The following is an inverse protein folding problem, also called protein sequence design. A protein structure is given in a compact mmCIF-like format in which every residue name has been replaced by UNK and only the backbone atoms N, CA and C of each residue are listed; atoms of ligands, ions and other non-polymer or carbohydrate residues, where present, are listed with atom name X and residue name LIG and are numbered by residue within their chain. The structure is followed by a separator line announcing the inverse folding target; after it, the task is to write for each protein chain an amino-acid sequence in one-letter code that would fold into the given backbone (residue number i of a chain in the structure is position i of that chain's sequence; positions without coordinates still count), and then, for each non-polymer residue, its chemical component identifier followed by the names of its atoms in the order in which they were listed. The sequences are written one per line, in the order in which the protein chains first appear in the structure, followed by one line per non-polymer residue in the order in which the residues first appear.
data_IF_160851828201
#
_entry.id   IF_160851828201
#
_cell.length_a   1.000
_cell.length_b   1.000
_cell.length_c   1.000
_cell.angle_alpha   90.00
_cell.angle_beta   90.00
_cell.angle_gamma   90.00
#
_symmetry.space_group_name_H-M   'P 1'
#
loop_
_entity.id
_entity.type
_entity.pdbx_description
1 polymer ?
#
# COMPACT_ATOMS: atom_id res chain seq x y z
N UNK A 1 -14.70 5.49 3.67
CA UNK A 1 -13.72 4.77 3.08
C UNK A 1 -12.83 4.12 4.30
N UNK A 2 -12.76 3.25 4.02
CA UNK A 2 -11.30 2.93 4.93
C UNK A 2 -9.88 3.02 3.90
N UNK A 3 -8.70 3.61 4.86
CA UNK A 3 -7.66 4.10 4.70
C UNK A 3 -6.70 2.98 5.34
N UNK A 4 -6.33 2.25 5.84
CA UNK A 4 -5.99 1.91 6.68
C UNK A 4 -6.08 -0.08 6.79
N UNK A 5 -5.13 -0.16 6.06
CA UNK A 5 -4.87 -1.61 5.90
C UNK A 5 -3.69 -2.35 6.60
N UNK A 6 -3.81 -4.09 7.36
CA UNK A 6 -2.80 -4.57 7.34
C UNK A 6 -2.09 -5.35 6.25
N UNK A 7 -1.00 -6.33 6.20
CA UNK A 7 -0.37 -6.70 5.17
C UNK A 7 -1.38 -8.17 4.91
N UNK A 8 -2.21 -8.44 5.90
CA UNK A 8 -2.81 -9.55 5.34
C UNK A 8 -4.28 -8.90 4.87
N UNK A 9 -5.08 -7.79 4.53
CA UNK A 9 -5.47 -6.98 3.56
C UNK A 9 -5.54 -6.74 2.12
N UNK A 10 -4.93 -7.70 1.55
CA UNK A 10 -4.34 -7.90 0.26
C UNK A 10 -5.87 -7.30 -0.99
N UNK A 11 -6.53 -8.24 -0.70
CA UNK A 11 -7.84 -8.05 -1.70
C UNK A 11 -8.87 -7.05 -1.15
N UNK A 12 -8.92 -6.32 -0.22
CA UNK A 12 -9.46 -5.43 0.19
C UNK A 12 -8.75 -4.38 0.03
N UNK A 13 -7.55 -4.25 -0.11
CA UNK A 13 -6.69 -3.20 -0.59
C UNK A 13 -7.07 -2.72 -1.79
N UNK A 14 -6.87 -4.14 -2.77
CA UNK A 14 -7.24 -3.88 -4.40
C UNK A 14 -8.34 -3.39 -4.66
N UNK A 15 -9.29 -3.78 -3.87
CA UNK A 15 -10.90 -3.23 -4.21
C UNK A 15 -10.86 -1.68 -3.82
N UNK A 16 -10.10 -1.11 -3.16
CA UNK A 16 -10.14 -0.04 -2.76
C UNK A 16 -8.97 0.90 -3.15
N UNK A 17 -8.37 0.26 -3.62
CA UNK A 17 -7.18 1.20 -4.11
C UNK A 17 -7.55 1.58 -6.00
N UNK A 18 -8.36 0.17 -6.55
CA UNK A 18 -8.97 0.56 -7.81
C UNK A 18 -10.03 1.53 -7.78
N UNK A 19 -11.06 1.33 -6.48
CA UNK A 19 -11.95 2.73 -6.38
C UNK A 19 -11.46 3.95 -6.00
N UNK A 20 -10.49 4.37 -5.27
CA UNK A 20 -9.74 5.35 -5.02
C UNK A 20 -8.83 6.21 -6.60
N UNK A 21 -8.51 5.19 -7.18
CA UNK A 21 -7.99 5.64 -8.62
C UNK A 21 -9.27 6.17 -8.87
N UNK A 22 -10.21 5.24 -10.19
CA UNK A 22 -11.16 5.79 -10.54
C UNK A 22 -12.15 7.68 -9.87
N UNK A 23 -12.10 7.28 -8.15
CA UNK A 23 -12.43 8.62 -8.46
C UNK A 23 -11.34 9.50 -8.06
N UNK A 24 -10.13 9.39 -7.94
CA UNK A 24 -9.19 10.39 -8.19
C UNK A 24 -8.71 10.82 -9.74
N UNK A 25 -9.18 10.13 -10.55
CA UNK A 25 -9.19 9.90 -12.07
C UNK A 25 -10.06 11.14 -12.44
N UNK A 26 -11.38 11.07 -11.91
CA UNK A 26 -12.47 11.70 -12.07
C UNK A 26 -12.68 12.94 -11.60
N UNK A 27 -11.91 13.14 -10.27
CA UNK A 27 -11.70 14.25 -9.62
C UNK A 27 -10.82 15.33 -10.66
N UNK A 28 -9.96 14.60 -10.75
CA UNK A 28 -8.41 15.58 -11.71
C UNK A 28 -9.33 16.05 -12.92
N UNK A 29 -10.32 15.47 -13.56
CA UNK A 29 -10.76 15.12 -14.89
C UNK A 29 -11.97 16.49 -14.72
N UNK A 30 -12.38 16.75 -13.88
CA UNK A 30 -13.39 17.75 -13.52
C UNK A 30 -12.91 19.04 -13.19
N UNK A 31 -11.02 19.31 -13.02
CA UNK A 31 -10.48 20.29 -12.66
C UNK A 31 -9.70 20.25 -14.04
N UNK A 32 -9.97 19.90 -15.07
CA UNK A 32 -9.09 19.61 -16.77
C UNK A 32 -7.64 19.37 -16.00
N UNK A 33 -7.12 18.03 -15.41
CA UNK A 33 -6.03 17.66 -15.12
C UNK A 33 -6.03 16.47 -15.41
N UNK A 34 -5.10 16.27 -16.36
CA UNK A 34 -4.86 14.75 -17.15
C UNK A 34 -4.04 13.72 -16.21
N UNK A 35 -5.01 12.56 -15.77
CA UNK A 35 -3.80 11.72 -14.65
C UNK A 35 -3.90 10.57 -15.15
N UNK A 36 -2.88 9.97 -15.29
CA UNK A 36 -2.82 8.58 -15.84
C UNK A 36 -3.00 7.41 -14.84
N UNK A 37 -4.02 6.65 -14.90
CA UNK A 37 -4.70 5.53 -13.46
C UNK A 37 -3.62 4.66 -12.91
N UNK A 38 -2.65 4.36 -13.93
CA UNK A 38 -1.88 3.48 -13.35
C UNK A 38 -0.77 4.00 -12.48
N UNK A 39 -0.05 5.28 -12.82
CA UNK A 39 0.36 5.86 -11.90
C UNK A 39 -0.10 6.54 -10.31
N UNK A 40 -1.41 6.35 -10.17
CA UNK A 40 -1.68 6.40 -9.31
C UNK A 40 -2.17 5.71 -8.44
N UNK A 41 -2.37 4.26 -9.21
CA UNK A 41 -1.96 2.84 -8.19
C UNK A 41 -1.01 2.63 -7.80
N UNK A 42 0.38 2.99 -8.59
CA UNK A 42 1.31 3.13 -8.53
C UNK A 42 2.05 4.08 -7.13
N UNK A 43 1.13 5.14 -7.09
CA UNK A 43 1.45 5.91 -5.95
C UNK A 43 1.03 5.39 -4.28
N UNK A 44 -0.52 4.53 -4.50
CA UNK A 44 -0.79 3.57 -3.62
C UNK A 44 -0.10 2.93 -3.36
N UNK A 45 0.39 1.63 -4.06
CA UNK A 45 0.72 0.73 -3.86
C UNK A 45 1.89 1.03 -3.22
N UNK A 46 2.43 1.75 -3.37
CA UNK A 46 4.08 2.67 -2.20
C UNK A 46 3.57 2.14 -1.13
N UNK A 47 2.33 3.26 -0.84
CA UNK A 47 1.81 3.76 0.74
C UNK A 47 0.97 2.60 1.29
N UNK A 48 0.93 1.63 0.86
CA UNK A 48 0.54 0.09 1.12
C UNK A 48 2.14 -0.69 1.91
N UNK A 49 2.97 -0.38 0.65
CA UNK A 49 3.93 -1.40 1.21
C UNK A 49 4.66 -0.57 2.45
N UNK A 50 4.58 0.43 2.34
CA UNK A 50 5.27 1.25 3.51
C UNK A 50 4.57 1.36 4.75
N UNK A 51 3.37 1.55 5.04
CA UNK A 51 2.76 1.21 6.30
C UNK A 51 1.36 1.52 6.00
N UNK A 52 0.68 0.82 4.82
CA UNK A 52 -0.80 0.21 5.02
C UNK A 52 -1.70 1.76 4.94
N UNK A 53 -1.32 2.67 5.57
CA UNK A 53 -2.14 4.38 5.72
C UNK A 53 -2.02 5.12 4.64
N UNK A 54 -3.07 4.95 3.86
CA UNK A 54 -2.87 5.57 2.75
C UNK A 54 -3.32 7.21 2.63
N UNK A 55 -3.47 8.01 3.77
CA UNK A 55 -3.85 9.13 4.41
C UNK A 55 -2.55 9.93 4.56
N UNK A 56 -1.67 8.75 4.72
CA UNK A 56 -0.54 9.66 6.24
C UNK A 56 0.56 9.79 5.25
N UNK A 57 0.72 11.16 4.31
CA UNK A 57 1.94 11.41 3.59
C UNK A 57 2.90 12.19 4.86
N UNK A 58 4.42 11.86 4.46
CA UNK A 58 5.28 13.03 4.90
C UNK A 58 6.13 13.36 3.95
N UNK A 59 6.86 13.85 4.34
CA UNK A 59 8.13 14.84 2.95
C UNK A 59 8.92 13.90 2.69
N UNK A 60 9.29 13.15 3.60
CA UNK A 60 9.79 11.94 3.29
C UNK A 60 9.01 10.51 2.49
N UNK A 61 7.70 10.50 2.88
CA UNK A 61 7.47 9.31 1.84
C UNK A 61 7.13 9.82 0.43
N UNK A 62 6.89 11.46 0.10
CA UNK A 62 6.80 11.71 -0.95
C UNK A 62 8.16 11.92 -1.93
N UNK A 63 9.26 12.25 -1.26
CA UNK A 63 10.84 12.09 -1.72
C UNK A 63 11.24 10.60 -2.17
N UNK A 64 10.98 9.80 -1.47
CA UNK A 64 11.42 8.09 -1.28
C UNK A 64 10.08 7.51 -2.52
N UNK A 65 9.02 7.69 -2.42
CA UNK A 65 8.34 7.82 -3.67
C UNK A 65 9.00 7.90 -5.12
N UNK A 66 9.05 9.29 -5.02
CA UNK A 66 9.84 9.74 -6.73
C UNK A 66 10.87 9.37 -6.87
N UNK A 67 12.00 9.04 -6.00
CA UNK A 67 13.29 9.24 -5.74
C UNK A 67 13.64 7.58 -5.81
N UNK A 68 12.82 6.38 -5.69
CA UNK A 68 13.14 5.05 -4.74
C UNK A 68 12.21 3.94 -5.86
N UNK A 69 11.04 4.68 -5.36
CA UNK A 69 9.96 3.52 -5.82
C UNK A 69 9.19 3.94 -7.56
N UNK A 70 8.55 4.98 -7.82
CA UNK A 70 8.54 5.10 -9.37
C UNK A 70 9.50 4.62 -10.21
N UNK A 71 10.81 4.92 -10.10
CA UNK A 71 11.55 4.11 -10.84
C UNK A 71 12.29 2.44 -10.91
N UNK A 72 11.98 2.39 -9.87
CA UNK A 72 11.02 0.76 -9.66
C UNK A 72 10.30 -0.29 -10.03
N UNK A 73 9.16 0.76 -9.95
CA UNK A 73 8.02 0.37 -10.51
C UNK A 73 6.85 0.76 -11.38
N UNK A 74 7.75 1.56 -12.19
CA UNK A 74 6.63 1.91 -13.50
C UNK A 74 8.07 2.06 -14.35
N UNK A 75 7.45 1.95 -16.11
CA UNK A 75 8.08 1.61 -17.17
C UNK A 75 7.48 2.96 -17.74
N UNK A 76 8.43 4.12 -18.18
CA UNK A 76 7.61 5.21 -18.59
C UNK A 76 8.49 5.52 -19.63
N UNK A 77 8.53 6.65 -20.63
CA UNK A 77 9.18 6.53 -22.06
C UNK A 77 9.39 8.81 -21.35
N UNK A 78 10.65 8.79 -21.71
CA UNK A 78 11.17 10.29 -21.46
C UNK A 78 9.84 11.46 -21.49
N UNK A 79 9.18 11.10 -22.65
CA UNK A 79 7.84 12.55 -22.75
C UNK A 79 6.81 12.03 -21.67
N UNK A 80 6.81 10.86 -21.25
CA UNK A 80 5.67 10.93 -20.40
C UNK A 80 6.12 11.01 -18.88
N UNK A 81 7.54 11.44 -18.63
CA UNK A 81 8.03 11.22 -16.94
C UNK A 81 6.76 12.48 -16.09
N UNK A 82 6.52 13.08 -16.86
CA UNK A 82 5.69 14.65 -15.95
C UNK A 82 4.10 13.76 -15.70
N UNK A 83 4.12 12.83 -16.40
CA UNK A 83 2.49 12.38 -15.46
C UNK A 83 2.81 11.95 -14.31
N UNK A 84 4.18 11.57 -14.06
CA UNK A 84 4.65 11.12 -12.27
C UNK A 84 3.81 11.74 -11.13
N UNK A 85 4.91 12.93 -11.12
CA UNK A 85 4.25 14.04 -10.56
C UNK A 85 3.11 14.78 -10.69
N UNK A 86 2.06 14.63 -11.79
CA UNK A 86 0.62 15.27 -11.89
C UNK A 86 0.21 14.04 -11.48
N UNK A 87 0.23 13.08 -11.41
CA UNK A 87 -0.45 11.97 -10.34
C UNK A 87 -0.29 11.60 -8.85
N UNK A 88 1.05 12.28 -8.84
CA UNK A 88 1.19 12.46 -7.31
C UNK A 88 0.49 13.80 -6.19
N UNK A 89 0.53 14.94 -7.70
CA UNK A 89 -0.35 16.04 -7.12
C UNK A 89 -1.99 15.52 -6.77
N UNK A 90 -2.04 14.99 -7.92
CA UNK A 90 -4.14 14.53 -7.69
C UNK A 90 -4.17 13.88 -6.86
N UNK A 91 -3.14 12.88 -6.47
CA UNK A 91 -3.59 11.90 -5.26
C UNK A 91 -3.81 12.97 -3.84
N UNK A 92 -2.94 13.45 -3.74
CA UNK A 92 -2.32 14.86 -2.75
C UNK A 92 -3.42 15.78 -2.65
N UNK A 93 -4.25 16.26 -3.28
CA UNK A 93 -5.26 17.25 -3.68
C UNK A 93 -6.52 16.79 -3.68
N UNK A 94 -6.54 15.10 -3.66
CA UNK A 94 -7.96 14.99 -3.49
C UNK A 94 -8.06 13.96 -2.01
N UNK A 95 -7.52 14.09 -1.51
CA UNK A 95 -7.03 13.41 -0.30
C UNK A 95 -7.28 14.59 0.31
N UNK A 96 -7.09 16.16 0.47
CA UNK A 96 -7.43 17.23 1.07
C UNK A 96 -8.37 17.60 0.29
N UNK A 97 -9.13 17.78 -0.64
CA UNK A 97 -10.21 17.87 -0.57
C UNK A 97 -11.22 17.41 -0.22
N UNK A 98 -10.88 16.24 0.61
CA UNK A 98 -12.13 14.95 1.14
C UNK A 98 -11.53 14.99 2.57
N UNK A 99 -10.58 15.85 2.98
CA UNK A 99 -10.24 15.87 4.66
C UNK A 99 -9.54 13.95 5.09
N UNK A 100 -9.08 13.60 4.19
CA UNK A 100 -8.61 12.23 4.15
C UNK A 100 -7.45 11.73 4.63
N UNK A 101 -6.39 13.16 4.62
CA UNK A 101 -5.18 13.24 5.10
C UNK A 101 -5.23 13.40 6.79
N UNK A 102 -4.47 12.05 6.76
CA UNK A 102 -4.18 11.81 8.65
C UNK A 102 -3.89 13.30 9.57
N UNK A 103 -4.44 13.43 10.87
CA UNK A 103 -3.86 14.70 11.49
C UNK A 103 -1.74 14.59 11.39
N UNK A 104 -1.70 13.19 11.63
CA UNK A 104 0.32 13.18 11.31
C UNK A 104 0.83 13.54 9.67
N UNK A 105 0.07 13.57 8.97
CA UNK A 105 0.43 13.67 7.99
C UNK A 105 1.17 15.22 7.70
N UNK A 106 1.47 15.36 7.01
CA UNK A 106 2.35 16.87 6.38
C UNK A 106 1.20 17.82 5.89
N UNK A 107 0.99 18.77 5.90
CA UNK A 107 0.34 19.47 5.11
C UNK A 107 0.14 19.29 3.90
N UNK A 108 -1.16 19.53 2.87
CA UNK A 108 -0.64 19.10 1.68
C UNK A 108 -0.14 20.26 1.01
N UNK A 109 -0.06 21.76 1.16
CA UNK A 109 0.85 22.45 0.83
C UNK A 109 2.26 22.39 0.79
N UNK A 110 2.71 21.40 1.66
CA UNK A 110 4.23 21.39 1.85
C UNK A 110 4.65 20.10 1.37
N UNK A 111 3.21 18.93 0.90
CA UNK A 111 3.99 18.08 0.15
C UNK A 111 3.59 17.82 -1.34
N UNK A 112 2.75 19.04 -1.69
CA UNK A 112 3.03 19.62 -3.53
C UNK A 112 4.17 20.59 -3.19
N UNK A 113 4.79 21.18 -2.73
CA UNK A 113 6.15 21.57 -2.44
C UNK A 113 7.20 20.56 -3.06
N UNK A 114 7.29 19.31 -1.62
CA UNK A 114 8.04 18.37 -1.40
C UNK A 114 8.19 17.72 -3.45
N UNK A 115 6.71 17.19 -4.10
CA UNK A 115 6.62 16.81 -4.88
C UNK A 115 7.61 17.80 -6.08
N UNK A 116 7.47 19.05 -6.21
CA UNK A 116 8.36 20.18 -6.89
C UNK A 116 9.53 20.11 -6.70
N UNK A 117 10.17 20.00 -4.86
CA UNK A 117 11.28 19.90 -4.56
C UNK A 117 11.75 18.44 -5.57
N UNK A 118 11.30 17.61 -5.31
CA UNK A 118 11.80 15.98 -5.48
C UNK A 118 11.89 15.70 -7.13
N UNK A 119 11.12 16.47 -7.81
CA UNK A 119 10.97 16.28 -9.43
C UNK A 119 12.29 16.05 -10.14
N UNK A 120 13.24 16.88 -9.70
CA UNK A 120 14.53 16.55 -11.00
C UNK A 120 15.06 15.27 -10.39
N UNK A 121 14.88 15.13 -9.06
CA UNK A 121 16.13 13.67 -8.66
C UNK A 121 14.95 12.73 -9.18
N UNK A 122 13.70 12.53 -9.27
CA UNK A 122 12.94 11.31 -10.23
C UNK A 122 13.47 11.73 -11.92
N UNK A 123 13.86 12.58 -12.30
CA UNK A 123 14.10 12.63 -13.41
C UNK A 123 15.54 11.36 -13.79
N UNK A 124 16.45 11.81 -13.01
CA UNK A 124 18.18 11.28 -12.60
C UNK A 124 17.76 10.12 -12.08
N UNK A 125 16.93 10.13 -11.57
CA UNK A 125 16.67 8.47 -11.16
C UNK A 125 16.06 7.84 -12.64
N UNK A 126 15.18 7.96 -12.78
CA UNK A 126 14.29 7.45 -14.23
C UNK A 126 15.28 7.12 -15.63
N UNK A 127 16.31 8.25 -15.77
CA UNK A 127 17.23 8.57 -16.51
C UNK A 127 18.49 7.07 -16.50
N UNK A 128 18.76 6.64 -15.22
CA UNK A 128 20.06 5.72 -14.67
C UNK A 128 19.04 4.62 -14.59
N UNK A 129 19.45 3.70 -15.83
CA UNK A 129 18.68 2.30 -16.08
C UNK A 129 19.31 1.16 -15.05
N UNK A 130 20.09 1.44 -14.39
CA UNK A 130 20.19 0.75 -13.08
C UNK A 130 19.73 0.72 -11.78
N UNK A 131 18.66 2.54 -11.55
CA UNK A 131 17.35 2.31 -10.62
C UNK A 131 16.74 1.19 -11.03
N UNK A 132 16.14 0.85 -12.42
CA UNK A 132 15.27 0.06 -12.36
C UNK A 132 15.26 -1.27 -11.83
N UNK A 133 14.27 -2.02 -11.46
CA UNK A 133 13.84 -3.01 -11.38
C UNK A 133 14.14 -4.02 -12.57
N UNK A 134 14.47 -5.19 -12.35
CA UNK A 134 14.50 -6.16 -13.17
C UNK A 134 13.29 -6.16 -14.45
N UNK A 135 12.27 -6.15 -13.78
CA UNK A 135 11.36 -6.35 -14.45
C UNK A 135 10.40 -4.61 -14.99
N UNK A 136 10.93 -4.17 -14.47
CA UNK A 136 10.58 -2.45 -14.87
C UNK A 136 12.11 -2.02 -16.20
N UNK A 137 13.05 -2.37 -15.88
CA UNK A 137 14.08 -2.50 -17.31
C UNK A 137 13.48 -2.97 -18.22
N UNK A 138 13.02 -4.41 -18.17
CA UNK A 138 12.61 -4.64 -19.44
C UNK A 138 11.43 -4.65 -20.50
N UNK A 139 10.85 -3.79 -19.48
CA UNK A 139 9.07 -2.84 -20.23
C UNK A 139 9.55 -2.02 -20.42
N UNK A 140 10.29 -0.99 -20.18
CA UNK A 140 10.98 0.07 -20.90
C UNK A 140 12.06 -0.07 -21.86
N UNK A 141 12.85 -0.81 -22.30
CA UNK A 141 13.28 -1.67 -23.08
C UNK A 141 12.23 -2.36 -24.32
N UNK A 142 11.04 -2.69 -24.01
CA UNK A 142 10.24 -3.09 -24.92
C UNK A 142 9.11 -1.99 -25.20
N UNK A 143 8.97 -0.76 -24.27
CA UNK A 143 8.42 0.35 -25.17
C UNK A 143 8.96 0.82 -25.91
N UNK A 144 10.22 1.30 -25.05
CA UNK A 144 11.27 2.37 -26.33
C UNK A 144 11.58 1.14 -27.84
N UNK A 145 11.41 0.27 -28.10
CA UNK A 145 11.41 -0.50 -29.38
C UNK A 145 10.05 -0.97 -29.81
N UNK A 146 9.04 -0.39 -29.53
CA UNK A 146 7.63 -0.41 -29.78
C UNK A 146 6.94 -1.60 -29.87
N UNK A 147 7.25 -2.41 -28.82
CA UNK A 147 6.88 -3.97 -28.80
C UNK A 147 5.82 -4.19 -28.11
N UNK A 148 4.57 -4.82 -28.67
CA UNK A 148 3.48 -5.00 -28.20
C UNK A 148 3.03 -5.81 -27.01
N UNK A 149 3.63 -6.05 -25.92
CA UNK A 149 3.40 -6.50 -24.37
C UNK A 149 2.18 -7.79 -24.49
N UNK A 150 1.14 -7.33 -25.37
CA UNK A 150 0.13 -8.22 -25.52
C UNK A 150 0.30 -9.41 -26.44
N UNK A 151 0.92 -9.19 -27.32
CA UNK A 151 1.20 -10.25 -28.16
C UNK A 151 2.65 -10.86 -27.55
N UNK A 152 2.37 -12.21 -27.52
CA UNK A 152 3.70 -12.98 -26.72
C UNK A 152 4.36 -13.32 -28.64
N UNK A 153 3.88 -13.22 -29.56
CA UNK A 153 5.03 -13.71 -30.31
C UNK A 153 5.94 -12.05 -30.55
N UNK A 154 5.63 -11.31 -30.55
CA UNK A 154 6.47 -9.90 -30.62
C UNK A 154 7.26 -9.93 -29.51
N UNK A 155 7.29 -10.00 -28.09
CA UNK A 155 7.97 -10.51 -26.86
C UNK A 155 9.30 -11.89 -27.51
N UNK A 156 8.98 -12.92 -28.02
CA UNK A 156 9.18 -13.62 -28.19
C UNK A 156 10.57 -13.38 -29.41
N UNK A 157 10.84 -11.99 -30.53
CA UNK A 157 10.97 -12.03 -31.42
C UNK A 157 11.82 -11.12 -30.67
N UNK A 158 11.85 -9.88 -29.96
CA UNK A 158 12.51 -9.15 -29.49
C UNK A 158 13.25 -9.76 -28.31
N UNK A 159 13.18 -10.97 -27.67
CA UNK A 159 14.04 -11.27 -26.56
C UNK A 159 15.28 -12.03 -27.83
N UNK A 160 14.57 -12.67 -28.53
CA UNK A 160 15.94 -13.25 -29.93
C UNK A 160 16.67 -12.26 -30.25
N UNK A 161 16.00 -11.20 -30.79
CA UNK A 161 16.70 -10.20 -31.04
C UNK A 161 17.82 -9.27 -30.16
N UNK A 162 17.32 -9.75 -28.97
CA UNK A 162 18.72 -8.89 -27.39
C UNK A 162 19.35 -10.22 -27.56
N UNK A 163 19.41 -11.53 -28.23
CA UNK A 163 20.15 -12.77 -27.60
C UNK A 163 20.81 -11.85 -28.53
N UNK A 164 20.90 -12.12 -29.53
CA UNK A 164 21.35 -12.35 -30.95
C UNK A 164 22.25 -10.61 -31.11
N UNK A 165 22.36 -9.95 -29.89
CA UNK A 165 23.11 -8.86 -30.03
C UNK A 165 22.73 -7.46 -30.98
N UNK A 166 21.67 -7.54 -31.58
CA UNK A 166 20.96 -6.64 -32.61
C UNK A 166 20.61 -5.73 -31.90
N UNK A 167 20.23 -5.75 -30.82
CA UNK A 167 19.64 -4.41 -29.92
C UNK A 167 20.81 -3.64 -28.87
N UNK A 168 20.57 -2.24 -28.94
CA UNK A 168 21.35 -1.64 -27.87
C UNK A 168 20.82 -1.80 -26.64
N UNK A 169 21.24 -2.35 -25.74
CA UNK A 169 20.73 -2.54 -24.48
C UNK A 169 21.75 -2.44 -23.38
N UNK A 170 21.68 -1.73 -22.56
CA UNK A 170 23.21 -1.40 -21.37
C UNK A 170 23.11 -2.46 -20.74
N UNK A 171 24.60 -3.41 -21.08
CA UNK A 171 24.48 -4.86 -20.53
C UNK A 171 25.12 -4.81 -19.11
N UNK A 172 25.89 -3.24 -19.01
CA UNK A 172 26.46 -3.23 -17.54
C UNK A 172 25.52 -2.76 -16.24
N UNK A 173 24.46 -2.31 -16.59
CA UNK A 173 23.18 -2.00 -16.18
C UNK A 173 22.34 -2.90 -16.01
N UNK A 174 22.30 -3.90 -16.94
CA UNK A 174 21.35 -5.31 -16.82
C UNK A 174 22.51 -5.83 -15.60
N UNK A 175 23.54 -6.06 -16.11
CA UNK A 175 24.35 -6.74 -14.89
C UNK A 175 24.68 -6.59 -13.45
N UNK A 176 24.41 -5.21 -12.94
CA UNK A 176 23.98 -4.16 -11.56
C UNK A 176 22.69 -4.73 -11.25
N UNK A 177 21.75 -4.90 -11.78
CA UNK A 177 20.48 -4.79 -11.84
C UNK A 177 20.44 -6.63 -11.69
N UNK A 178 20.82 -7.25 -12.17
CA UNK A 178 20.66 -8.54 -11.92
C UNK A 178 21.57 -8.80 -10.57
N UNK A 179 22.83 -8.41 -10.56
CA UNK A 179 23.52 -8.57 -8.89
C UNK A 179 22.56 -8.32 -7.90
N UNK A 180 22.08 -7.14 -7.68
CA UNK A 180 21.08 -6.72 -6.89
C UNK A 180 20.21 -7.45 -6.47
N UNK A 181 19.63 -7.75 -8.12
CA UNK A 181 18.12 -8.74 -7.46
C UNK A 181 18.66 -10.16 -6.84
N UNK A 182 20.03 -10.71 -7.12
CA UNK A 182 20.45 -11.96 -6.31
C UNK A 182 20.44 -11.60 -5.09
N UNK A 183 21.26 -10.57 -4.68
CA UNK A 183 21.48 -9.86 -3.18
C UNK A 183 20.06 -9.73 -2.34
N UNK A 184 18.83 -9.06 -3.24
CA UNK A 184 17.95 -9.17 -2.37
C UNK A 184 17.26 -10.28 -1.24
N UNK A 185 17.21 -10.34 -0.38
CA UNK A 185 16.60 -10.94 0.71
C UNK A 185 15.65 -11.74 0.04
N UNK A 186 15.12 -12.76 -0.56
CA UNK A 186 13.62 -13.27 -0.58
C UNK A 186 13.07 -12.96 0.27
N UNK A 187 12.19 -12.11 0.21
CA UNK A 187 10.79 -11.96 1.45
C UNK A 187 10.76 -13.02 2.22
N UNK A 188 11.34 -12.83 3.37
CA UNK A 188 11.75 -13.85 4.72
C UNK A 188 9.74 -13.53 4.98
N UNK A 189 9.55 -14.79 4.60
CA UNK A 189 7.87 -14.93 5.03
C UNK A 189 7.85 -14.44 6.43
N UNK A 190 7.73 -13.16 7.14
CA UNK A 190 7.66 -12.88 7.97
C UNK A 190 7.09 -13.83 9.30
N UNK A 191 7.96 -14.31 9.73
CA UNK A 191 7.57 -15.59 10.90
C UNK A 191 6.26 -15.14 12.13
N UNK A 192 5.46 -15.99 11.67
CA UNK A 192 4.56 -15.76 12.18
C UNK A 192 4.47 -15.54 13.73
N UNK A 193 4.82 -14.31 14.45
CA UNK A 193 5.47 -14.39 15.84
C UNK A 193 4.30 -15.31 16.34
N UNK A 194 4.21 -16.13 17.38
CA UNK A 194 3.04 -17.20 17.97
C UNK A 194 2.50 -16.15 18.78
N UNK A 195 1.27 -16.00 19.01
CA UNK A 195 0.17 -15.32 19.14
C UNK A 195 0.94 -15.05 21.21
N UNK A 196 0.94 -14.07 21.62
CA UNK A 196 1.05 -13.44 22.98
C UNK A 196 0.14 -13.68 23.95
N UNK A 197 0.50 -14.90 24.59
CA UNK A 197 -0.86 -14.56 25.44
C UNK A 197 -0.97 -14.23 26.40
N UNK A 198 -1.67 -13.03 26.76
CA UNK A 198 -1.42 -12.65 27.96
C UNK A 198 -1.66 -13.19 29.35
N UNK A 199 -1.56 -12.82 30.29
CA UNK A 199 -1.06 -13.97 31.82
C UNK A 199 -2.70 -13.39 32.03
N UNK A 200 -3.43 -15.02 32.55
CA UNK A 200 -4.44 -14.67 32.42
C UNK A 200 -4.92 -14.39 34.34
N UNK A 201 -6.23 -14.43 34.20
CA UNK A 201 -6.51 -13.24 35.65
C UNK A 201 -5.73 -14.08 36.98
N UNK A 202 -5.84 -14.83 37.11
CA UNK A 202 -5.23 -16.02 38.35
C UNK A 202 -3.55 -15.53 38.40
N UNK A 203 -3.14 -15.50 37.27
CA UNK A 203 -1.61 -14.75 37.30
C UNK A 203 -1.39 -13.80 37.10
N UNK A 204 -2.24 -12.71 36.60
CA UNK A 204 -2.37 -11.12 37.08
C UNK A 204 -2.34 -11.32 38.72
N UNK A 205 -3.08 -12.00 39.20
CA UNK A 205 -3.44 -11.64 40.73
C UNK A 205 -2.20 -11.82 41.41
N UNK A 206 -1.93 -13.21 41.03
CA UNK A 206 -0.23 -13.91 41.78
C UNK A 206 0.65 -12.77 41.42
N UNK A 207 0.83 -11.78 40.08
CA UNK A 207 1.76 -11.16 40.17
C UNK A 207 1.14 -10.02 40.83
N UNK A 208 0.10 -9.32 40.94
CA UNK A 208 0.36 -8.98 42.10
C UNK A 208 -0.24 -8.96 43.70
N UNK A 209 -0.06 -9.85 43.87
CA UNK A 209 -0.06 -10.20 44.92
C UNK A 209 1.49 -10.34 45.83
N UNK A 210 2.84 -10.46 44.66
CA UNK A 210 3.79 -10.66 45.26
C UNK A 210 4.97 -9.71 44.61
N UNK A 211 3.73 -8.52 44.16
CA UNK A 211 4.16 -7.40 44.14
C UNK A 211 4.55 -6.74 45.05
N UNK A 212 6.11 -6.13 45.74
CA UNK A 212 6.35 -5.11 46.65
C UNK A 212 5.70 -3.83 46.77
N UNK A 213 5.81 -3.28 45.14
CA UNK A 213 4.99 -2.13 45.38
C UNK A 213 3.38 -1.98 45.34
N UNK A 214 2.96 -2.79 45.14
CA UNK A 214 1.29 -2.70 45.58
C UNK A 214 1.22 -3.38 47.23
N UNK A 215 2.29 -4.11 47.35
CA UNK A 215 1.85 -4.44 48.79
C UNK A 215 2.22 -3.11 49.98
N UNK A 216 3.28 -2.53 49.35
CA UNK A 216 3.32 -1.24 49.94
C UNK A 216 2.10 -0.08 50.01
N UNK A 217 1.88 0.38 48.35
CA UNK A 217 0.70 0.69 48.01
C UNK A 217 -0.81 0.28 48.98
N UNK A 218 -1.26 -0.90 48.98
CA UNK A 218 -2.13 -1.56 49.96
C UNK A 218 -1.59 -1.39 51.75
N UNK A 219 -0.86 -1.53 52.12
CA UNK A 219 -0.11 -0.74 53.45
C UNK A 219 -0.74 0.65 53.85
N UNK A 220 -0.04 1.31 52.64
CA UNK A 220 -0.01 2.72 52.60
C UNK A 220 -1.46 3.36 52.96
N UNK A 221 -2.45 2.89 52.21
CA UNK A 221 -3.86 2.77 52.00
C UNK A 221 -4.63 2.39 53.22
N UNK A 222 -4.05 1.01 53.68
CA UNK A 222 -4.91 0.99 55.24
C UNK A 222 -4.21 2.10 56.12
N UNK A 223 -3.58 2.21 56.10
CA UNK A 223 -2.54 3.14 57.69
C UNK A 223 -3.00 4.42 57.16
N UNK A 224 -3.68 5.07 55.69
CA UNK A 224 -4.84 6.35 55.73
C UNK A 224 -6.08 6.09 56.14
N UNK A 225 -6.76 4.89 55.96
CA UNK A 225 -7.74 4.65 56.29
C UNK A 225 -8.28 4.18 57.77
N UNK A 226 -7.03 3.97 58.75
CA UNK A 226 -6.72 4.09 59.73
C UNK A 226 -7.04 5.71 60.69
N UNK A 227 -7.48 6.43 60.06
CA UNK A 227 -7.64 7.74 60.25
C UNK A 227 -6.24 8.84 60.74
N UNK A 228 -5.30 8.03 59.74
CA UNK A 228 -4.24 9.36 59.54
C UNK A 228 -4.64 10.75 58.77
N UNK A 229 -4.37 11.52 58.91
CA UNK A 229 -4.29 12.73 58.02
C UNK A 229 -3.27 12.92 57.26
N UNK A 230 -3.92 13.60 55.84
CA UNK A 230 -3.27 13.76 54.47
C UNK A 230 -3.79 15.38 54.25
N UNK A 231 -2.35 15.74 54.12
CA UNK A 231 -3.21 17.29 53.24
C UNK A 231 -3.99 17.32 52.50
N UNK A 232 -4.63 18.53 51.87
CA UNK A 232 -5.33 18.81 50.73
C UNK A 232 -4.99 18.21 49.45
N UNK A 233 -3.92 18.21 49.45
CA UNK A 233 -3.04 17.74 48.00
C UNK A 233 -2.60 15.92 47.87
N UNK A 234 -2.88 15.67 49.45
CA UNK A 234 -2.50 14.17 49.05
C UNK A 234 -1.28 13.96 49.99
N UNK A 235 -0.27 14.68 50.42
CA UNK A 235 0.67 14.53 51.40
C UNK A 235 0.88 14.01 52.89
N UNK A 236 1.69 13.23 53.36
CA UNK A 236 2.15 13.03 54.65
C UNK A 236 2.17 13.93 55.62
N UNK A 237 0.92 14.49 56.71
CA UNK A 237 1.39 15.47 57.24
C UNK A 237 2.59 14.42 58.41
N UNK A 238 3.97 15.42 58.27
CA UNK A 238 5.03 15.06 59.21
C UNK A 238 5.01 15.18 60.32
N UNK A 239 3.94 15.67 60.99
CA UNK A 239 3.61 15.56 62.61
C UNK A 239 2.38 15.91 62.88
N UNK A 240 1.28 14.61 62.97
CA UNK A 240 0.10 14.47 63.45
C UNK A 240 0.36 13.34 64.80
N UNK A 241 -0.68 14.01 65.95
CA UNK A 241 -0.67 13.74 66.95
C UNK A 241 -1.04 12.05 67.21
N UNK A 242 -0.90 11.29 67.68
CA UNK A 242 -0.94 9.42 67.78
C UNK A 242 -2.53 9.60 68.08
N UNK A 243 -3.47 8.76 67.47
CA UNK A 243 -5.15 8.96 67.36
C UNK A 243 -5.12 7.56 68.95
N UNK A 244 -5.87 8.11 69.84
CA UNK A 244 -6.75 7.53 70.58
C UNK A 244 -6.91 6.17 70.90
N UNK A 245 -6.62 4.93 71.67
CA UNK A 245 -6.67 3.62 71.67
C UNK A 245 -8.46 3.38 71.94
N UNK A 246 -9.42 3.63 71.14
CA UNK A 246 -10.71 3.52 70.96
C UNK A 246 -10.75 1.67 70.92
N UNK A 247 -11.22 1.39 71.66
CA UNK A 247 -11.27 -0.12 72.38
C UNK A 247 -12.21 -0.75 71.02
N UNK A 248 -11.86 -1.83 70.23
CA UNK A 248 -12.31 -2.79 69.63
C UNK A 248 -12.63 -4.16 69.79
N UNK A 249 -13.77 -4.69 70.41
CA UNK A 249 -13.75 -5.89 71.12
C UNK A 249 -14.41 -6.98 69.62
N UNK A 250 -13.28 -7.90 69.79
CA UNK A 250 -13.38 -9.32 68.60
C UNK A 250 -15.32 -9.41 68.87
N UNK A 251 -16.18 -9.75 67.75
CA UNK A 251 -17.18 -10.87 68.58
C UNK A 251 -16.53 -11.80 66.49
N UNK A 252 -16.17 -12.61 67.01
CA UNK A 252 -15.32 -13.42 65.87
C UNK A 252 -17.06 -14.58 65.75
N UNK A 253 -17.60 -14.57 64.42
CA UNK A 253 -18.19 -15.91 64.29
C UNK A 253 -18.02 -16.69 62.78
N UNK A 254 -17.82 -17.80 63.25
CA UNK A 254 -17.19 -18.64 61.97
C UNK A 254 -18.61 -19.25 61.66
N UNK A 255 -18.93 -18.58 60.42
CA UNK A 255 -20.02 -19.43 59.28
C UNK A 255 -18.83 -20.04 58.01
N UNK A 256 -19.24 -21.30 58.24
CA UNK A 256 -19.03 -22.37 57.31
C UNK A 256 -18.78 -22.62 55.98
N UNK A 257 -17.60 -22.84 55.52
CA UNK A 257 -17.61 -23.02 53.85
C UNK A 257 -18.35 -24.35 53.31
N UNK A 258 -18.67 -24.35 52.43
CA UNK A 258 -19.28 -26.12 51.58
C UNK A 258 -17.86 -26.66 51.18
N UNK A 259 -18.04 -27.83 51.11
CA UNK A 259 -16.46 -28.35 50.59
C UNK A 259 -16.91 -28.41 48.76
N UNK A 260 -15.78 -28.78 48.03
CA UNK A 260 -15.61 -29.04 46.67
C UNK A 260 -15.92 -30.48 45.89
N UNK A 261 -16.82 -30.62 44.94
CA UNK A 261 -17.82 -31.90 44.24
C UNK A 261 -16.36 -32.53 43.59
N UNK A 262 -15.97 -33.55 43.72
CA UNK A 262 -14.99 -34.88 43.02
C UNK A 262 -15.71 -35.02 41.51
N UNK A 263 -14.13 -35.10 41.12
CA UNK A 263 -14.01 -35.57 39.60
C UNK A 263 -14.87 -37.32 39.01
N UNK A 264 -15.20 -36.95 37.66
CA UNK A 264 -14.48 -38.00 36.72
C UNK A 264 -14.59 -38.34 35.41
N UNK A 265 -13.55 -38.53 34.45
CA UNK A 265 -14.09 -37.71 33.11
C UNK A 265 -14.40 -39.55 32.93
N UNK A 266 -15.02 -39.23 31.16
CA UNK A 266 -14.98 -40.14 30.21
C UNK A 266 -15.67 -39.73 29.26
N UNK A 267 -15.29 -40.07 27.48
CA UNK A 267 -14.67 -41.03 26.93
C UNK A 267 -13.72 -40.35 25.72
N UNK A 268 -13.24 -40.80 25.58
CA UNK A 268 -12.32 -40.81 23.90
C UNK A 268 -13.12 -41.34 22.96
N UNK A 269 -13.07 -41.00 21.73
CA UNK A 269 -13.27 -41.33 19.99
C UNK A 269 -11.98 -41.18 19.48
N UNK A 270 -11.34 -41.82 18.67
CA UNK A 270 -10.89 -41.58 18.08
C UNK A 270 -11.49 -41.52 16.71
N UNK A 271 -10.07 -40.80 15.83
CA UNK A 271 -10.42 -41.00 14.27
C UNK A 271 -9.20 -40.99 14.05
N UNK A 272 -8.38 -42.43 12.76
CA UNK A 272 -7.26 -42.69 12.06
C UNK A 272 -7.28 -41.55 10.86
N UNK A 273 -5.89 -41.53 10.71
CA UNK A 273 -5.52 -41.51 8.86
C UNK A 273 -5.30 -42.64 8.54
N UNK A 274 -5.24 -42.85 7.04
CA UNK A 274 -4.13 -41.93 6.48
C UNK A 274 -3.80 -41.46 5.02
N UNK A 275 -3.03 -40.95 4.48
CA UNK A 275 -2.84 -40.98 3.00
C UNK A 275 -2.01 -40.18 1.92
N UNK A 276 -0.47 -39.97 1.98
CA UNK A 276 -0.19 -39.83 0.92
C UNK A 276 0.10 -41.18 0.22
N UNK A 277 0.62 -41.03 -1.34
CA UNK A 277 1.59 -40.05 -1.85
C UNK A 277 1.16 -39.47 -3.21
N UNK A 278 2.32 -38.38 -3.90
CA UNK A 278 2.23 -38.73 -5.20
C UNK A 278 2.29 -37.05 -5.59
N UNK A 279 3.73 -37.06 -6.17
CA UNK A 279 4.07 -36.01 -7.32
C UNK A 279 3.32 -34.92 -8.19
N UNK A 280 3.39 -33.91 -8.30
CA UNK A 280 3.86 -33.28 -9.40
C UNK A 280 4.14 -31.75 -9.36
N UNK A 281 5.37 -31.08 -9.52
CA UNK A 281 5.91 -29.68 -9.83
C UNK A 281 4.36 -29.14 -10.12
N UNK A 282 4.38 -27.42 -9.52
CA UNK A 282 3.47 -26.78 -10.06
C UNK A 282 5.11 -25.40 -10.95
N UNK A 283 4.81 -24.97 -11.64
CA UNK A 283 5.74 -23.90 -12.09
C UNK A 283 4.76 -22.94 -11.59
N UNK A 284 5.36 -21.99 -10.56
CA UNK A 284 5.50 -20.46 -10.21
C UNK A 284 6.02 -19.45 -11.34
N UNK A 285 4.99 -18.83 -11.75
CA UNK A 285 5.28 -17.68 -13.42
C UNK A 285 4.46 -18.03 -14.24
N UNK A 286 2.73 -17.66 -13.67
CA UNK A 286 1.73 -17.58 -14.84
C UNK A 286 0.96 -16.66 -14.23
N UNK A 287 0.88 -15.63 -15.20
CA UNK A 287 0.11 -14.66 -15.51
C UNK A 287 -0.82 -15.50 -16.66
N UNK A 288 -2.12 -15.29 -16.58
CA UNK A 288 -3.13 -15.62 -17.58
C UNK A 288 -4.67 -14.86 -17.32
N UNK A 289 -4.28 -13.83 -18.25
CA UNK A 289 -5.65 -13.31 -19.11
C UNK A 289 -6.87 -14.20 -19.01
N UNK A 290 -8.02 -13.09 -18.81
CA UNK A 290 -8.91 -13.02 -20.29
C UNK A 290 -10.13 -13.19 -19.74
N UNK A 291 -10.81 -11.36 -20.30
CA UNK A 291 -12.01 -11.11 -20.59
C UNK A 291 -12.19 -10.49 -21.74
N UNK A 292 -12.97 -11.47 -22.65
CA UNK A 292 -13.06 -10.95 -23.71
C UNK A 292 -14.05 -10.20 -23.83
N UNK A 293 -14.70 -9.00 -25.39
CA UNK A 293 -15.90 -8.28 -25.39
C UNK A 293 -16.73 -9.42 -26.12
N UNK A 294 -17.80 -8.96 -26.17
CA UNK A 294 -19.02 -9.90 -26.85
C UNK A 294 -19.04 -9.54 -28.50
N UNK A 295 -18.45 -9.91 -29.55
CA UNK A 295 -19.74 -9.70 -30.72
C UNK A 295 -21.02 -10.05 -30.77
N UNK A 296 -21.81 -9.34 -31.27
CA UNK A 296 -22.81 -9.58 -32.30
C UNK A 296 -24.24 -8.61 -32.19
N UNK A 297 -24.85 -7.89 -33.15
CA UNK A 297 -25.38 -7.97 -33.86
C UNK A 297 -25.27 -7.02 -35.23
N UNK A 298 -25.40 -7.76 -36.60
CA UNK A 298 -25.80 -7.53 -37.84
C UNK A 298 -26.83 -6.96 -37.96
N UNK A 299 -26.78 -6.00 -38.64
CA UNK A 299 -27.69 -5.66 -39.82
C UNK A 299 -27.03 -5.20 -41.04
N UNK A 300 -27.95 -5.89 -41.53
CA UNK A 300 -27.57 -6.06 -43.38
C UNK A 300 -28.80 -5.08 -44.42
N UNK A 301 -27.64 -4.03 -44.85
CA UNK A 301 -28.24 -3.55 -45.89
C UNK A 301 -27.16 -3.47 -47.10
N UNK A 302 -27.15 -3.92 -48.43
CA UNK A 302 -26.54 -3.49 -49.09
C UNK A 302 -26.93 -2.46 -50.40
N UNK A 303 -25.97 -1.94 -50.65
CA UNK A 303 -26.36 -1.20 -51.97
C UNK A 303 -24.79 -0.38 -52.15
N UNK A 304 -23.82 -0.69 -53.01
CA UNK A 304 -23.96 -1.01 -54.77
C UNK A 304 -22.61 0.22 -55.36
N UNK A 305 -21.72 -0.43 -56.19
CA UNK A 305 -21.31 0.60 -57.17
C UNK A 305 -20.20 1.10 -56.51
N UNK A 306 -18.52 1.22 -56.47
CA UNK A 306 -18.32 1.28 -58.19
C UNK A 306 -16.89 1.06 -58.40
N UNK A 307 -15.84 0.69 -59.38
CA UNK A 307 -14.32 0.74 -59.77
C UNK A 307 -14.03 2.57 -59.42
N UNK A 308 -12.41 2.53 -59.05
CA UNK A 308 -11.89 2.96 -59.95
C UNK A 308 -10.68 4.09 -58.98
N UNK A 309 -9.27 3.31 -59.69
CA UNK A 309 -8.17 4.18 -59.06
C UNK A 309 -7.59 3.99 -60.97
N UNK A 310 -6.78 4.31 -61.30
CA UNK A 310 -5.91 5.45 -60.62
C UNK A 310 -5.33 7.05 -61.71
N UNK A 311 -4.45 7.81 -61.25
CA UNK A 311 -3.57 8.67 -61.36
C UNK A 311 -3.12 9.68 -60.70
N UNK A 312 -2.18 10.04 -60.01
CA UNK A 312 -0.86 10.73 -60.84
C UNK A 312 -0.72 11.73 -61.24
N UNK A 313 0.10 13.17 -61.06
CA UNK A 313 0.81 14.24 -61.06
C UNK A 313 0.54 15.37 -60.81
N UNK A 314 1.44 15.84 -60.03
CA UNK A 314 2.72 16.94 -60.21
C UNK A 314 2.16 18.39 -59.86
N UNK A 315 3.00 18.77 -58.95
CA UNK A 315 3.59 19.77 -58.30
C UNK A 315 3.30 21.18 -58.94
N UNK A 316 3.14 21.96 -58.49
CA UNK A 316 3.75 23.39 -58.29
C UNK A 316 3.49 24.49 -57.43
N UNK A 317 4.27 25.50 -56.66
CA UNK A 317 4.29 26.65 -56.09
C UNK A 317 3.23 27.74 -56.63
N UNK A 318 2.65 28.34 -55.68
CA UNK A 318 2.83 30.03 -55.15
C UNK A 318 2.05 30.32 -53.85
N UNK A 319 2.86 31.35 -53.40
CA UNK A 319 2.72 32.45 -52.12
C UNK A 319 1.26 32.94 -52.02
N UNK A 320 0.39 32.80 -50.48
CA UNK A 320 0.38 34.11 -49.77
C UNK A 320 -0.62 34.83 -50.35
N UNK A 321 -1.75 34.44 -49.48
CA UNK A 321 -2.87 35.71 -49.40
C UNK A 321 -3.72 35.15 -48.32
N UNK A 322 -3.72 36.03 -47.16
CA UNK A 322 -4.56 35.87 -45.98
C UNK A 322 -5.91 36.40 -45.99
N UNK A 323 -7.08 35.95 -45.98
CA UNK A 323 -8.40 36.46 -45.63
C UNK A 323 -8.93 35.96 -44.35
N UNK A 324 -9.65 36.86 -43.65
CA UNK A 324 -10.00 36.58 -42.83
C UNK A 324 -11.79 35.97 -43.17
N UNK A 325 -12.35 35.51 -41.78
CA UNK A 325 -13.94 34.74 -42.37
C UNK A 325 -14.70 34.53 -41.26
N UNK A 326 -15.01 34.51 -40.16
CA UNK A 326 -16.17 33.92 -39.62
C UNK A 326 -17.10 33.53 -40.10
N UNK A 327 -17.72 31.75 -40.03
CA UNK A 327 -18.97 31.61 -39.89
C UNK A 327 -19.23 30.58 -38.50
N UNK A 328 -20.16 31.13 -38.15
CA UNK A 328 -20.88 29.92 -37.33
C UNK A 328 -21.86 29.21 -38.16
N UNK A 329 -22.64 28.49 -38.13
CA UNK A 329 -23.62 27.94 -37.90
C UNK A 329 -23.49 26.26 -36.90
N UNK A 330 -23.96 26.06 -36.07
CA UNK A 330 -25.63 25.39 -35.68
C UNK A 330 -26.25 24.57 -36.86
N UNK A 331 -26.65 23.51 -36.42
CA UNK A 331 -27.54 22.59 -37.05
C UNK A 331 -27.55 21.44 -36.13
#
# INVERSE_FOLDING_TARGET
MRLVFGPDDLEEYSAVRDRLRLHIVAWARRRGIAVEPSLVAAALDHKHSVDGRLGHWTRRHVADALAVWFPRTVALLEDDRDAVPTALHALIGFLDDHDWLDSRSAPAGELHEQVRDSTPALYDALDDERNHDLGTFWAVQMLRHGVATADPAAVARFLQQVHAGELQIDRAALEEIQRRHADEPQEQQQEELPPVLPPSAAQMLAAADSSVALARLRAFTRWVRAGRALTREGRLLLSAPAPSPTRWTSTTSPATAPAPATTSPRSASCWRGPGRPGSSGCCAGGWCRCAAPPRCCRGRSSCGGGRSRPSAGSASTSAGATCSGRRRCSG
#
